data_IF_406325591751
#
_entry.id   IF_406325591751
#
_cell.length_a   1.000
_cell.length_b   1.000
_cell.length_c   1.000
_cell.angle_alpha   90.00
_cell.angle_beta   90.00
_cell.angle_gamma   90.00
#
_symmetry.space_group_name_H-M   'P 1'
#
loop_
_entity.id
_entity.type
_entity.pdbx_description
1 polymer ?
#
# COMPACT_ATOMS: atom_id res chain seq x y z
N UNK A 1 13.63 1.55 -16.95
CA UNK A 1 12.38 1.99 -16.34
C UNK A 1 12.64 1.91 -14.12
N UNK A 2 12.65 2.80 -13.91
CA UNK A 2 13.42 2.36 -12.43
C UNK A 2 13.10 3.88 -11.58
N UNK A 3 13.29 4.53 -11.83
CA UNK A 3 13.09 5.78 -11.29
C UNK A 3 11.66 6.43 -11.16
N UNK A 4 11.27 6.60 -11.87
CA UNK A 4 9.43 6.90 -12.08
C UNK A 4 8.57 6.54 -11.09
N UNK A 5 8.97 4.86 -10.92
CA UNK A 5 8.23 3.79 -10.31
C UNK A 5 8.44 4.29 -8.79
N UNK A 6 9.73 4.56 -8.38
CA UNK A 6 10.16 5.07 -7.00
C UNK A 6 9.61 6.37 -6.65
N UNK A 7 9.86 7.05 -7.76
CA UNK A 7 9.05 8.23 -7.02
C UNK A 7 7.77 8.84 -7.38
N UNK A 8 7.02 7.70 -8.03
CA UNK A 8 4.99 7.24 -7.63
C UNK A 8 5.13 6.74 -6.11
N UNK A 9 5.97 5.62 -5.96
CA UNK A 9 5.77 5.02 -4.91
C UNK A 9 5.90 6.06 -3.58
N UNK A 10 7.05 6.47 -3.40
CA UNK A 10 6.98 7.44 -2.48
C UNK A 10 5.96 8.79 -1.81
N UNK A 11 5.96 9.21 -3.12
CA UNK A 11 4.71 10.86 -3.29
C UNK A 11 3.28 9.61 -3.00
N UNK A 12 2.76 8.84 -2.75
CA UNK A 12 1.61 8.47 -2.97
C UNK A 12 1.68 7.43 -1.02
N UNK A 13 2.56 6.77 -0.97
CA UNK A 13 2.98 6.71 0.64
C UNK A 13 2.83 7.66 1.22
N UNK A 14 3.53 8.50 1.38
CA UNK A 14 3.16 9.69 2.03
C UNK A 14 2.18 10.32 1.85
N UNK A 15 1.38 10.42 1.00
CA UNK A 15 -0.14 10.86 0.65
C UNK A 15 -1.05 10.01 1.34
N UNK A 16 -0.97 8.73 1.42
CA UNK A 16 -1.55 8.40 2.44
C UNK A 16 -1.33 8.31 3.56
N UNK A 17 -0.70 8.48 4.16
CA UNK A 17 0.18 8.66 5.57
C UNK A 17 -0.34 9.97 6.12
N UNK A 18 -0.77 10.55 5.57
CA UNK A 18 -1.10 12.46 5.33
C UNK A 18 -2.77 12.43 5.41
N UNK A 19 -3.62 11.31 4.81
CA UNK A 19 -5.03 10.68 4.83
C UNK A 19 -6.24 11.01 6.16
N UNK A 20 -6.55 11.21 5.97
CA UNK A 20 -7.79 11.46 7.12
C UNK A 20 -8.08 9.89 7.74
N UNK A 21 -8.57 9.20 6.80
CA UNK A 21 -8.07 7.39 6.96
C UNK A 21 -7.02 6.50 6.84
N UNK A 22 -5.98 7.32 7.23
CA UNK A 22 -4.63 6.97 6.82
C UNK A 22 -4.53 4.96 7.93
N UNK A 23 -3.66 4.23 7.45
CA UNK A 23 -3.65 3.36 8.16
C UNK A 23 -2.72 4.22 9.60
N UNK A 24 -2.53 3.18 11.02
CA UNK A 24 -1.65 3.54 11.59
C UNK A 24 0.10 4.05 11.85
N UNK A 25 0.05 3.03 11.29
CA UNK A 25 1.70 2.40 10.33
C UNK A 25 2.27 3.32 9.16
N UNK A 26 3.51 3.48 8.88
CA UNK A 26 4.38 4.03 8.17
C UNK A 26 4.35 2.75 6.74
N UNK A 27 4.78 1.84 7.66
CA UNK A 27 4.99 0.22 7.08
C UNK A 27 3.48 -0.46 6.51
N UNK A 28 2.33 -0.20 6.58
CA UNK A 28 0.87 0.17 6.34
C UNK A 28 0.88 0.94 5.40
N UNK A 29 1.04 2.27 5.61
CA UNK A 29 0.79 3.06 4.50
C UNK A 29 1.33 2.59 3.00
N UNK A 30 2.88 1.91 3.53
CA UNK A 30 3.81 1.12 2.58
C UNK A 30 3.10 0.10 1.50
N UNK A 31 2.60 -0.80 2.80
CA UNK A 31 1.93 -1.87 1.90
C UNK A 31 0.39 -1.54 0.97
N UNK A 32 -0.07 -0.48 1.43
CA UNK A 32 -1.11 -0.03 0.56
C UNK A 32 -0.73 0.40 -0.85
N UNK A 33 0.13 1.10 -0.84
CA UNK A 33 1.10 2.20 -2.19
C UNK A 33 1.24 0.78 -2.71
N UNK A 34 1.96 0.12 -2.10
CA UNK A 34 2.40 -0.97 -2.99
C UNK A 34 2.04 -2.09 -3.85
N UNK A 35 0.59 -2.35 -3.26
CA UNK A 35 -0.25 -3.17 -3.43
C UNK A 35 -1.29 -2.62 -4.60
N UNK A 36 -1.39 -1.19 -4.97
CA UNK A 36 -2.01 -0.05 -5.59
C UNK A 36 -0.64 -0.07 -6.76
N UNK A 37 0.25 -0.47 -6.32
CA UNK A 37 1.50 0.18 -8.11
C UNK A 37 1.61 -1.15 -8.34
N UNK A 38 0.99 -2.27 -7.95
CA UNK A 38 1.74 -3.72 -8.19
C UNK A 38 3.10 -3.83 -8.14
N UNK A 39 3.35 -3.23 -7.46
CA UNK A 39 5.19 -3.57 -6.74
C UNK A 39 5.25 -5.07 -5.88
N UNK A 40 4.15 -4.82 -4.82
CA UNK A 40 4.25 -6.14 -3.91
C UNK A 40 2.98 -6.92 -3.58
N UNK A 41 2.34 -7.70 -3.59
CA UNK A 41 0.75 -8.47 -3.16
C UNK A 41 0.71 -9.98 -2.31
N UNK A 42 1.85 -10.00 -1.58
CA UNK A 42 2.19 -10.97 -1.11
C UNK A 42 3.08 -10.58 0.28
N UNK A 43 3.12 -11.51 1.38
CA UNK A 43 3.66 -10.97 2.66
C UNK A 43 6.02 -10.74 2.07
N UNK A 44 5.91 -12.24 1.23
CA UNK A 44 7.12 -12.51 0.61
C UNK A 44 7.48 -11.21 -0.24
N UNK A 45 6.38 -11.02 -1.17
CA UNK A 45 7.09 -10.10 -2.05
C UNK A 45 7.08 -8.97 -1.56
N UNK A 46 6.47 -8.41 -0.23
CA UNK A 46 6.32 -6.82 -0.22
C UNK A 46 8.09 -6.94 1.27
N UNK A 47 8.14 -8.32 1.77
CA UNK A 47 9.29 -8.61 2.53
C UNK A 47 10.58 -8.24 1.73
N UNK A 48 10.49 -8.67 0.41
CA UNK A 48 11.86 -8.41 -0.25
C UNK A 48 11.62 -6.99 -0.64
N UNK A 49 10.54 -6.15 -1.23
CA UNK A 49 10.52 -5.02 -1.87
C UNK A 49 10.96 -3.78 -0.40
N UNK A 50 10.86 -4.23 0.49
CA UNK A 50 10.75 -2.88 1.86
C UNK A 50 12.13 -3.63 2.36
N UNK A 51 12.89 -4.76 2.19
CA UNK A 51 13.53 -5.40 3.42
C UNK A 51 13.55 -5.60 4.54
N UNK A 52 12.40 -5.55 4.98
CA UNK A 52 11.84 -6.19 6.03
C UNK A 52 11.61 -7.69 6.35
N UNK A 53 11.63 -7.72 7.50
CA UNK A 53 11.33 -9.28 7.77
C UNK A 53 9.88 -10.12 7.54
N UNK A 54 9.54 -11.18 6.80
CA UNK A 54 8.48 -11.17 6.39
C UNK A 54 7.16 -11.81 7.86
N UNK A 55 7.90 -12.15 8.71
CA UNK A 55 7.15 -11.65 9.83
C UNK A 55 6.25 -10.72 10.17
N UNK A 56 7.08 -9.78 10.45
CA UNK A 56 6.68 -7.84 10.62
C UNK A 56 6.02 -7.75 9.76
N UNK A 57 6.15 -7.88 8.21
CA UNK A 57 5.16 -7.59 7.04
C UNK A 57 3.67 -8.53 7.36
N UNK A 58 3.46 -9.62 7.54
CA UNK A 58 2.65 -10.57 7.85
C UNK A 58 1.90 -10.17 9.31
N UNK A 59 2.23 -9.50 10.39
CA UNK A 59 1.88 -9.08 11.76
C UNK A 59 1.22 -7.99 11.16
N UNK A 60 1.27 -6.61 10.09
CA UNK A 60 1.24 -5.67 9.67
C UNK A 60 0.24 -5.56 8.88
N UNK A 61 0.20 -6.68 7.99
CA UNK A 61 -1.09 -7.32 6.80
C UNK A 61 -2.18 -7.83 7.56
N UNK A 62 -2.24 -8.50 8.93
CA UNK A 62 -3.10 -9.21 9.57
C UNK A 62 -3.94 -8.19 10.75
N UNK A 63 -3.58 -6.73 11.06
CA UNK A 63 -3.61 -5.57 11.72
C UNK A 63 -4.70 -5.20 10.44
N UNK A 64 -4.17 -4.53 8.93
CA UNK A 64 -4.81 -3.68 8.25
C UNK A 64 -5.68 -4.51 7.06
N UNK A 65 -5.70 -6.12 7.59
CA UNK A 65 -6.56 -6.47 6.43
C UNK A 65 -7.91 -7.02 7.23
N UNK A 66 -8.91 -6.77 6.46
CA UNK A 66 -10.59 -7.23 6.53
C UNK A 66 -11.15 -6.44 5.69
N UNK A 67 -12.93 -6.69 6.15
CA UNK A 67 -13.91 -6.36 5.17
C UNK A 67 -13.87 -5.02 5.07
N UNK A 68 -13.30 -4.69 6.15
CA UNK A 68 -13.61 -3.22 6.08
C UNK A 68 -11.99 -2.23 6.51
N UNK A 69 -11.19 -2.62 6.15
CA UNK A 69 -10.02 -2.45 6.41
C UNK A 69 -9.38 -1.71 4.78
N UNK A 70 -7.95 -1.56 4.59
CA UNK A 70 -7.43 -0.93 3.70
C UNK A 70 -7.48 -2.28 2.55
N UNK A 71 -6.70 -3.25 3.04
CA UNK A 71 -6.28 -4.83 2.23
C UNK A 71 -7.20 -6.04 2.59
N UNK A 72 -7.48 -6.10 1.72
CA UNK A 72 -8.31 -7.75 2.14
C UNK A 72 -7.44 -8.73 1.61
N UNK A 73 -7.35 -9.92 2.54
CA UNK A 73 -6.80 -11.24 1.41
C UNK A 73 -7.57 -11.94 0.57
N UNK A 74 -7.30 -11.87 -0.48
CA UNK A 74 -7.95 -12.97 -1.68
C UNK A 74 -7.90 -13.95 -1.46
N UNK A 75 -8.97 -14.98 -1.18
CA UNK A 75 -9.09 -16.47 -1.48
C UNK A 75 -9.74 -16.99 -0.20
N UNK A 76 -9.87 -17.82 0.54
CA UNK A 76 -10.74 -18.46 1.44
C UNK A 76 -9.94 -19.39 2.24
N UNK A 77 -8.56 -19.31 2.21
CA UNK A 77 -7.75 -20.30 3.39
C UNK A 77 -6.55 -19.54 3.80
N UNK A 78 -6.07 -19.31 4.66
CA UNK A 78 -4.59 -18.87 5.59
C UNK A 78 -3.90 -17.50 4.76
N UNK A 79 -3.40 -16.74 5.78
CA UNK A 79 -2.44 -15.89 5.34
C UNK A 79 -1.59 -16.73 5.22
N UNK A 80 -1.05 -17.98 4.32
CA UNK A 80 -0.17 -18.17 3.95
C UNK A 80 1.56 -17.43 3.23
N UNK A 81 2.41 -17.36 2.91
CA UNK A 81 3.83 -16.54 2.58
C UNK A 81 3.24 -15.95 0.98
N UNK A 82 2.16 -16.95 0.40
CA UNK A 82 2.07 -16.38 -1.05
C UNK A 82 0.21 -16.09 -1.49
N UNK A 83 -0.25 -15.82 -0.25
CA UNK A 83 -1.40 -15.05 0.20
C UNK A 83 -1.56 -14.21 -0.76
N UNK A 84 -2.35 -13.62 -1.36
CA UNK A 84 -2.56 -12.05 -2.19
C UNK A 84 -3.08 -11.06 -1.99
N UNK A 85 -2.93 -10.35 -1.15
CA UNK A 85 -3.42 -8.63 -0.57
C UNK A 85 -4.42 -8.35 -1.66
N UNK A 86 -5.30 -7.85 -1.81
CA UNK A 86 -6.02 -6.67 -2.68
C UNK A 86 -6.83 -5.08 -1.66
N UNK A 87 -6.98 -4.19 -2.31
CA UNK A 87 -7.68 -3.54 -1.82
C UNK A 87 -8.99 -3.58 -2.30
N UNK A 88 -9.10 -3.01 -0.53
CA UNK A 88 -10.59 -3.02 -0.61
C UNK A 88 -11.34 -2.02 -1.62
N UNK A 89 -13.07 -1.58 -1.49
CA UNK A 89 -13.22 -0.42 -1.74
C UNK A 89 -13.14 0.83 -0.91
N UNK A 90 -12.91 0.64 0.38
CA UNK A 90 -12.12 1.29 1.59
C UNK A 90 -10.73 1.92 1.10
N UNK A 91 -9.98 0.83 0.98
CA UNK A 91 -8.30 0.86 -0.01
C UNK A 91 -8.36 1.62 -0.85
N UNK A 92 -9.33 1.49 -1.86
CA UNK A 92 -9.26 2.54 -3.14
C UNK A 92 -10.00 3.49 -3.37
N UNK A 93 -10.85 3.89 -2.59
CA UNK A 93 -10.87 5.09 -1.67
C UNK A 93 -10.10 6.34 -0.86
N UNK A 94 -9.10 5.49 -0.13
CA UNK A 94 -8.27 6.04 0.66
C UNK A 94 -7.09 6.35 -0.93
N UNK A 95 -6.54 5.24 -2.03
CA UNK A 95 -5.82 5.86 -2.88
C UNK A 95 -6.31 7.24 -3.44
N UNK A 96 -7.77 6.99 -4.06
CA UNK A 96 -8.35 8.29 -4.54
C UNK A 96 -8.11 9.78 -4.12
N UNK A 97 -8.54 9.31 -2.94
CA UNK A 97 -8.41 11.02 -2.03
C UNK A 97 -6.56 10.98 -1.54
N UNK A 98 -5.46 10.31 -1.38
CA UNK A 98 -4.17 10.54 -1.37
C UNK A 98 -3.62 11.24 -3.19
N UNK A 99 -4.24 10.12 -3.65
CA UNK A 99 -3.74 10.71 -5.40
C UNK A 99 -3.84 12.32 -5.65
N UNK A 100 -5.17 12.14 -5.45
CA UNK A 100 -5.99 13.58 -5.98
C UNK A 100 -4.77 14.77 -4.63
N UNK A 101 -4.75 14.35 -3.42
CA UNK A 101 -3.65 15.10 -2.60
C UNK A 101 -2.47 15.17 -3.11
N UNK A 102 -2.18 14.42 -3.82
CA UNK A 102 -0.43 14.83 -4.09
C UNK A 102 -0.20 15.21 -5.86
N UNK A 103 -1.61 15.08 -6.74
CA UNK A 103 -0.92 16.05 -7.95
C UNK A 103 -1.64 17.35 -7.44
N UNK A 104 -2.03 17.85 -6.42
CA UNK A 104 -2.53 19.09 -6.07
C UNK A 104 -0.58 19.64 -5.32
N UNK A 105 -0.19 18.67 -5.04
CA UNK A 105 1.20 19.23 -4.23
C UNK A 105 2.44 19.02 -5.54
N UNK A 106 1.86 18.25 -6.48
CA UNK A 106 3.37 18.09 -7.32
C UNK A 106 3.77 18.97 -8.23
N UNK A 107 4.37 19.87 -8.50
CA UNK A 107 4.68 20.91 -8.99
C UNK A 107 4.40 20.83 -10.77
N UNK A 108 3.32 21.76 -11.20
CA UNK A 108 3.22 22.00 -12.41
C UNK A 108 4.62 22.21 -13.35
N UNK A 109 5.37 20.85 -13.65
CA UNK A 109 6.10 20.94 -14.48
C UNK A 109 5.54 21.29 -15.55
N UNK A 110 5.16 21.91 -16.42
CA UNK A 110 4.39 21.84 -18.27
C UNK A 110 6.45 22.03 -18.48
N UNK A 111 6.63 20.71 -19.20
CA UNK A 111 7.59 20.98 -20.54
C UNK A 111 6.97 21.39 -21.08
#
# INVERSE_FOLDING_TARGET
MGACMLGRFVALATAIQKAADAPDSKLAAGLVAAAHLDMAQSARSFALTFGVPEETVRAELLRIAGPHAHLVLEGTGSADAEARFVLTARGEALIAAAAGAAAITAPLTRS
#
